data_IF_142744790608
#
_entry.id   IF_142744790608
#
_cell.length_a   1.000
_cell.length_b   1.000
_cell.length_c   1.000
_cell.angle_alpha   90.00
_cell.angle_beta   90.00
_cell.angle_gamma   90.00
#
_symmetry.space_group_name_H-M   'P 1'
#
loop_
_entity.id
_entity.type
_entity.pdbx_description
1 polymer ?
#
# COMPACT_ATOMS: atom_id res chain seq x y z
N UNK A 1 -12.83 9.88 29.10
CA UNK A 1 -12.57 8.88 28.42
C UNK A 1 -12.67 9.80 27.26
N UNK A 2 -10.95 10.05 26.79
CA UNK A 2 -11.15 11.72 25.34
C UNK A 2 -11.40 10.26 24.24
N UNK A 3 -11.41 11.64 23.27
CA UNK A 3 -11.64 10.93 21.98
C UNK A 3 -10.52 10.72 21.29
N UNK A 4 -10.41 9.45 20.96
CA UNK A 4 -9.35 8.84 20.12
C UNK A 4 -8.68 9.24 18.84
N UNK A 5 -9.79 10.14 17.83
CA UNK A 5 -9.86 11.11 16.97
C UNK A 5 -9.73 9.71 15.25
N UNK A 6 -8.94 8.66 15.92
CA UNK A 6 -9.61 7.63 15.09
C UNK A 6 -9.28 6.30 16.09
N UNK A 7 -10.10 5.16 15.18
CA UNK A 7 -10.39 3.72 15.60
C UNK A 7 -10.24 3.02 14.27
N UNK A 8 -9.62 1.91 14.87
CA UNK A 8 -10.01 0.59 14.48
C UNK A 8 -10.48 -0.32 14.88
N UNK A 9 -12.02 -1.22 13.84
CA UNK A 9 -12.42 -1.98 14.41
C UNK A 9 -12.17 -3.39 14.45
N UNK A 10 -11.69 -3.79 15.58
CA UNK A 10 -10.69 -5.07 15.95
C UNK A 10 -11.75 -6.34 15.18
N UNK A 11 -12.83 -6.58 15.69
CA UNK A 11 -14.19 -7.36 15.29
C UNK A 11 -15.40 -6.97 14.55
N UNK A 12 -15.64 -7.58 13.53
CA UNK A 12 -16.91 -7.12 13.12
C UNK A 12 -18.05 -6.62 13.77
N UNK A 13 -18.73 -5.47 13.81
CA UNK A 13 -19.35 -4.93 14.66
C UNK A 13 -20.62 -4.13 13.94
N UNK A 14 -21.73 -3.68 14.60
CA UNK A 14 -23.14 -2.71 13.68
C UNK A 14 -22.65 -1.37 14.01
N UNK A 15 -22.54 0.08 13.55
CA UNK A 15 -23.58 1.13 13.97
C UNK A 15 -25.19 0.97 14.56
N UNK A 16 -25.20 2.35 15.27
CA UNK A 16 -26.51 2.15 15.71
C UNK A 16 -26.90 4.21 15.41
N UNK A 17 -28.21 4.00 15.47
CA UNK A 17 -28.76 5.00 15.21
C UNK A 17 -28.67 5.80 16.37
N UNK A 18 -28.11 5.98 17.78
CA UNK A 18 -28.37 5.92 18.81
C UNK A 18 -27.45 5.41 20.19
N UNK A 19 -27.55 5.97 20.60
CA UNK A 19 -26.49 5.74 21.68
C UNK A 19 -26.78 4.67 23.06
N UNK A 20 -28.54 4.23 22.82
CA UNK A 20 -28.73 2.98 23.84
C UNK A 20 -28.54 1.76 22.86
N UNK A 21 -27.89 2.03 21.67
CA UNK A 21 -28.26 0.89 21.16
C UNK A 21 -29.54 -0.10 20.59
N UNK A 22 -30.62 1.11 20.88
CA UNK A 22 -32.18 0.28 20.43
C UNK A 22 -32.29 0.33 18.56
N UNK A 23 -31.69 1.32 18.01
CA UNK A 23 -31.77 1.01 16.56
C UNK A 23 -30.42 0.54 15.64
N UNK A 24 -30.12 -0.30 15.42
CA UNK A 24 -29.30 -0.67 14.16
C UNK A 24 -29.07 -0.27 13.36
N UNK A 25 -28.33 0.26 13.00
CA UNK A 25 -27.45 0.99 11.59
C UNK A 25 -26.75 0.09 10.36
N UNK A 26 -25.57 0.63 10.19
CA UNK A 26 -25.17 -0.01 8.69
C UNK A 26 -23.77 -1.43 9.95
N UNK A 27 -23.38 -2.40 8.99
CA UNK A 27 -23.09 -3.61 10.07
C UNK A 27 -21.65 -3.13 9.32
N UNK A 28 -20.39 -2.96 10.15
CA UNK A 28 -18.99 -2.41 10.29
C UNK A 28 -18.15 -3.60 10.14
N UNK A 29 -17.08 -4.08 9.49
CA UNK A 29 -16.22 -5.22 9.27
C UNK A 29 -14.91 -5.37 10.01
N UNK A 30 -14.28 -6.21 10.63
CA UNK A 30 -12.84 -5.96 11.30
C UNK A 30 -12.14 -5.08 10.08
N UNK A 31 -11.10 -4.33 10.66
CA UNK A 31 -10.38 -3.92 10.07
C UNK A 31 -10.39 -2.72 9.27
N UNK A 32 -11.41 -2.26 9.57
CA UNK A 32 -12.13 -0.72 9.08
C UNK A 32 -11.95 0.44 10.06
N UNK A 33 -10.97 1.11 9.77
CA UNK A 33 -10.52 2.64 10.26
C UNK A 33 -11.88 3.43 10.15
N UNK A 34 -11.98 4.13 11.74
CA UNK A 34 -13.18 4.76 11.82
C UNK A 34 -12.58 6.44 12.22
N UNK A 35 -13.27 7.25 11.99
CA UNK A 35 -13.56 8.56 12.26
C UNK A 35 -14.71 8.47 13.94
N UNK A 36 -13.86 9.22 14.03
CA UNK A 36 -14.55 9.37 15.74
C UNK A 36 -14.74 11.27 16.25
N UNK A 37 -15.76 11.38 15.85
CA UNK A 37 -15.84 12.89 16.58
C UNK A 37 -16.18 13.04 17.95
N UNK A 38 -16.49 12.62 19.12
CA UNK A 38 -16.65 12.71 20.57
C UNK A 38 -17.10 11.15 20.34
N UNK A 39 -17.15 11.32 22.23
CA UNK A 39 -18.31 10.33 22.95
C UNK A 39 -19.14 10.75 23.67
N UNK A 40 -20.09 9.92 23.59
CA UNK A 40 -21.47 10.22 24.10
C UNK A 40 -21.94 8.96 24.77
N UNK A 41 -22.59 9.10 26.11
CA UNK A 41 -22.79 8.93 26.87
C UNK A 41 -24.48 7.68 26.94
N UNK A 42 -24.49 6.23 26.86
CA UNK A 42 -26.18 5.87 26.74
C UNK A 42 -26.65 6.29 28.19
N UNK A 43 -28.08 6.22 27.97
CA UNK A 43 -29.01 6.37 29.05
C UNK A 43 -28.63 5.81 30.58
N UNK A 44 -27.80 4.28 30.31
CA UNK A 44 -26.90 3.55 31.24
C UNK A 44 -25.44 3.95 31.54
N UNK A 45 -25.28 4.90 31.00
CA UNK A 45 -23.80 5.36 31.75
C UNK A 45 -22.58 4.76 30.63
N UNK A 46 -23.06 3.38 29.70
CA UNK A 46 -21.88 3.24 29.29
C UNK A 46 -21.51 3.93 27.82
N UNK A 47 -20.13 4.65 27.36
CA UNK A 47 -19.47 5.19 26.43
C UNK A 47 -19.87 4.72 25.43
N UNK A 48 -19.90 5.37 23.99
CA UNK A 48 -20.53 5.78 22.89
C UNK A 48 -19.43 6.45 21.56
N UNK A 49 -19.17 5.81 20.62
CA UNK A 49 -17.92 6.57 19.57
C UNK A 49 -19.38 6.89 19.03
N UNK A 50 -19.07 8.31 18.74
CA UNK A 50 -19.61 9.03 17.74
C UNK A 50 -19.22 8.83 16.47
N UNK A 51 -19.75 8.83 15.46
CA UNK A 51 -19.48 8.89 14.00
C UNK A 51 -19.33 9.40 12.96
N UNK A 52 -19.42 9.25 12.00
CA UNK A 52 -20.12 9.72 10.64
C UNK A 52 -21.55 8.72 10.00
N UNK A 53 -21.36 7.71 10.30
CA UNK A 53 -22.27 6.36 10.45
C UNK A 53 -22.95 6.04 11.72
N UNK A 54 -23.18 7.09 12.75
CA UNK A 54 -23.52 6.90 14.04
C UNK A 54 -22.79 6.14 14.96
N UNK A 55 -23.53 5.80 15.81
CA UNK A 55 -22.65 5.51 17.41
C UNK A 55 -22.24 3.95 16.99
N UNK A 56 -20.77 4.02 17.55
CA UNK A 56 -20.13 2.71 17.72
C UNK A 56 -19.39 2.37 19.31
N UNK A 57 -19.37 1.20 19.50
CA UNK A 57 -19.04 0.97 21.30
C UNK A 57 -17.53 0.72 21.18
N UNK A 58 -17.51 1.74 22.44
CA UNK A 58 -16.01 2.49 23.13
C UNK A 58 -15.55 0.79 23.72
N UNK A 59 -15.76 -0.33 23.76
CA UNK A 59 -14.65 -1.39 24.16
C UNK A 59 -13.90 -1.67 23.40
N UNK A 60 -12.47 -1.78 24.35
CA UNK A 60 -11.05 -1.78 24.00
C UNK A 60 -11.13 -2.96 23.36
N UNK A 61 -11.88 -3.97 23.59
CA UNK A 61 -11.61 -5.82 22.76
C UNK A 61 -12.59 -5.51 21.79
N UNK A 62 -13.09 -4.84 20.99
CA UNK A 62 -13.80 -4.38 20.03
C UNK A 62 -13.08 -3.21 19.07
N UNK A 63 -13.09 -2.18 19.73
CA UNK A 63 -12.22 -0.64 19.38
C UNK A 63 -10.93 -0.54 19.59
N UNK A 64 -9.55 -0.52 19.13
CA UNK A 64 -8.60 0.00 19.07
C UNK A 64 -8.24 1.91 18.62
N UNK A 65 -8.04 2.34 19.26
CA UNK A 65 -7.35 3.90 18.80
C UNK A 65 -6.39 3.55 17.98
N UNK A 66 -6.26 3.88 16.73
CA UNK A 66 -5.39 4.35 15.74
C UNK A 66 -4.35 5.04 16.40
N UNK A 67 -3.01 4.48 15.83
CA UNK A 67 -1.64 5.21 15.70
C UNK A 67 -2.02 6.52 15.38
N UNK A 68 -0.89 7.27 16.38
CA UNK A 68 -0.89 8.82 16.11
C UNK A 68 -0.37 9.50 14.59
N UNK A 69 0.49 8.31 13.82
CA UNK A 69 1.04 8.54 12.82
C UNK A 69 0.58 8.14 11.56
N UNK A 70 -1.01 7.55 11.77
CA UNK A 70 -1.62 6.55 10.99
C UNK A 70 -1.78 6.99 9.02
N UNK A 71 -1.66 7.98 9.27
CA UNK A 71 -1.18 8.81 7.52
C UNK A 71 -0.18 8.49 6.89
N UNK A 72 0.88 8.02 7.62
CA UNK A 72 2.04 7.47 7.11
C UNK A 72 1.59 6.24 6.58
N UNK A 73 0.54 5.42 6.54
CA UNK A 73 0.29 4.13 6.24
C UNK A 73 -0.66 4.17 5.18
N UNK A 74 -0.51 2.74 4.26
CA UNK A 74 -1.76 2.83 3.78
C UNK A 74 -2.70 2.19 4.77
N UNK A 75 -4.28 2.46 4.60
CA UNK A 75 -5.40 2.13 5.65
C UNK A 75 -6.57 1.38 4.56
N UNK A 76 -6.21 1.78 3.41
CA UNK A 76 -6.75 1.09 2.18
C UNK A 76 -6.12 -0.14 1.34
N UNK A 77 -6.68 -1.35 1.28
CA UNK A 77 -6.13 -1.52 -0.33
C UNK A 77 -5.65 -0.92 -1.06
N UNK A 78 -4.14 -0.73 -1.50
CA UNK A 78 -3.28 -0.36 -2.71
C UNK A 78 -3.45 -0.81 -4.35
N UNK A 79 -3.78 -2.47 -3.75
CA UNK A 79 -4.02 -3.25 -4.85
C UNK A 79 -2.44 -4.04 -5.15
N UNK A 80 -1.60 -3.27 -5.74
CA UNK A 80 -0.06 -3.75 -5.66
C UNK A 80 0.84 -2.31 -5.23
N UNK A 81 2.28 -3.06 -4.95
CA UNK A 81 2.67 -1.87 -4.32
C UNK A 81 4.32 -2.56 -4.64
N UNK A 82 5.14 -1.52 -4.59
CA UNK A 82 6.77 -1.88 -5.14
C UNK A 82 7.68 -1.40 -3.72
N UNK A 83 8.02 -2.72 -3.29
CA UNK A 83 9.09 -2.56 -2.44
C UNK A 83 9.99 -1.26 -2.24
N UNK A 84 10.33 -0.44 -1.80
CA UNK A 84 11.07 0.82 -1.81
C UNK A 84 12.74 0.44 -1.02
N UNK A 85 12.75 -0.15 -0.51
CA UNK A 85 13.92 -0.66 0.37
C UNK A 85 14.00 -2.12 0.95
N UNK A 86 14.71 -2.69 1.12
CA UNK A 86 15.08 -4.17 1.67
C UNK A 86 13.99 -4.24 3.18
N UNK A 87 13.33 -5.59 2.77
CA UNK A 87 12.33 -6.06 3.94
C UNK A 87 12.42 -6.96 4.29
N UNK A 88 11.35 -7.73 5.27
CA UNK A 88 10.56 -8.53 5.56
C UNK A 88 9.27 -9.01 5.46
N UNK A 89 9.11 -10.39 5.01
CA UNK A 89 7.53 -10.49 4.90
C UNK A 89 7.47 -11.31 5.99
N UNK A 90 6.21 -11.20 6.70
CA UNK A 90 6.05 -11.70 8.49
C UNK A 90 4.43 -12.78 8.52
N UNK A 91 5.02 -13.49 9.31
CA UNK A 91 3.95 -14.97 9.17
C UNK A 91 2.19 -14.37 9.80
N UNK A 92 2.35 -12.85 10.63
CA UNK A 92 1.42 -12.61 11.52
C UNK A 92 1.80 -10.98 11.73
N UNK A 93 0.72 -10.06 11.94
CA UNK A 93 0.33 -8.69 11.93
C UNK A 93 1.33 -8.15 12.62
N UNK A 94 1.49 -8.64 13.59
CA UNK A 94 2.21 -8.56 14.76
C UNK A 94 3.82 -8.14 14.75
N UNK A 95 4.35 -8.67 13.83
CA UNK A 95 5.76 -9.16 13.20
C UNK A 95 6.28 -9.51 14.36
N UNK A 96 6.29 -10.71 14.90
CA UNK A 96 6.76 -11.58 15.48
C UNK A 96 6.89 -12.64 15.70
N UNK A 97 6.92 -13.35 13.65
CA UNK A 97 7.36 -14.25 13.58
C UNK A 97 7.67 -13.68 11.69
N UNK A 98 9.11 -13.89 11.82
CA UNK A 98 9.70 -13.18 10.72
C UNK A 98 9.39 -14.29 9.20
N UNK A 99 9.12 -14.37 8.19
CA UNK A 99 9.35 -14.81 6.96
C UNK A 99 10.72 -15.16 6.07
N UNK A 100 9.65 -14.57 4.47
CA UNK A 100 11.20 -14.78 3.86
C UNK A 100 11.29 -13.15 3.43
N UNK A 101 12.22 -12.90 2.80
CA UNK A 101 13.17 -11.59 2.92
C UNK A 101 12.23 -11.01 1.11
N UNK A 102 12.46 -9.70 0.83
CA UNK A 102 11.92 -9.13 0.28
C UNK A 102 12.73 -7.96 -0.81
N UNK A 103 13.31 -8.20 -1.48
CA UNK A 103 14.29 -7.28 -1.88
C UNK A 103 13.35 -5.56 -2.30
N UNK A 104 14.36 -4.70 -2.31
CA UNK A 104 14.06 -3.40 -2.95
C UNK A 104 13.54 -3.64 -4.80
N UNK A 105 12.54 -2.47 -5.17
CA UNK A 105 12.17 -3.18 -6.39
C UNK A 105 11.14 -4.26 -7.06
N UNK A 106 10.70 -5.05 -5.63
CA UNK A 106 10.26 -6.32 -5.93
C UNK A 106 8.39 -5.79 -6.10
N UNK A 107 7.78 -5.95 -6.82
CA UNK A 107 6.08 -5.59 -7.26
C UNK A 107 5.49 -6.70 -6.56
N UNK A 108 4.57 -6.34 -5.77
CA UNK A 108 3.87 -7.09 -4.39
C UNK A 108 2.89 -6.81 -4.80
N UNK A 109 1.73 -8.05 -5.12
CA UNK A 109 0.64 -8.43 -4.68
C UNK A 109 -0.60 -7.74 -3.27
N UNK A 110 -1.22 -6.87 -3.22
CA UNK A 110 -1.44 -6.96 -1.63
C UNK A 110 -3.37 -7.71 -1.94
N UNK A 111 -3.63 -8.16 -0.87
CA UNK A 111 -5.04 -8.65 -0.34
C UNK A 111 -6.27 -7.91 -0.01
N UNK A 112 -5.51 -7.56 1.10
CA UNK A 112 -5.96 -6.22 1.90
C UNK A 112 -5.09 -5.39 3.13
N UNK A 113 -5.97 -5.36 3.96
CA UNK A 113 -4.97 -4.62 4.71
C UNK A 113 -5.93 -5.29 6.26
N UNK A 114 -4.92 -5.23 7.33
CA UNK A 114 -5.03 -6.13 8.72
C UNK A 114 -4.29 -5.23 9.36
N UNK A 115 -4.96 -5.18 10.62
CA UNK A 115 -4.29 -4.31 11.96
C UNK A 115 -3.85 -5.20 12.72
N UNK A 116 -1.97 -5.09 13.43
CA UNK A 116 -1.65 -5.63 14.58
C UNK A 116 -2.84 -5.27 15.69
N UNK A 117 -2.05 -5.86 16.66
CA UNK A 117 -2.91 -5.87 18.28
C UNK A 117 -2.26 -4.45 18.38
N UNK A 118 -1.52 -3.84 18.26
CA UNK A 118 -1.13 -2.36 18.40
C UNK A 118 -1.56 -1.35 17.39
N UNK A 119 -2.52 -1.77 16.61
CA UNK A 119 -2.93 -0.39 15.78
C UNK A 119 -2.47 0.15 14.11
N UNK A 120 -1.00 -0.83 14.35
CA UNK A 120 -0.53 -0.64 13.13
C UNK A 120 -0.89 -1.16 12.25
N UNK A 121 -1.14 -0.59 10.91
CA UNK A 121 -1.98 -1.16 9.48
C UNK A 121 -0.66 -2.27 8.76
N UNK A 122 -1.30 -3.40 8.23
CA UNK A 122 -0.41 -4.14 7.25
C UNK A 122 -0.77 -4.18 5.84
N UNK A 123 0.14 -4.91 5.04
CA UNK A 123 -0.57 -5.38 3.72
C UNK A 123 -0.64 -6.86 4.11
N UNK A 124 -1.56 -7.13 3.92
CA UNK A 124 -1.80 -8.68 3.79
C UNK A 124 -1.71 -9.06 2.16
N UNK A 125 -0.37 -10.62 2.06
CA UNK A 125 -0.16 -10.53 0.69
C UNK A 125 0.14 -12.24 0.43
N UNK A 126 0.18 -12.88 -0.34
CA UNK A 126 0.45 -14.28 -0.14
C UNK A 126 1.62 -14.80 0.17
N UNK A 127 2.49 -14.04 0.40
CA UNK A 127 3.49 -14.10 1.39
C UNK A 127 4.10 -14.35 2.76
N UNK A 128 2.54 -13.21 3.65
CA UNK A 128 2.39 -13.46 4.29
C UNK A 128 1.81 -11.68 4.40
N UNK A 129 2.63 -11.03 5.82
CA UNK A 129 2.15 -9.82 6.05
C UNK A 129 3.56 -8.76 5.68
N UNK A 130 3.22 -8.08 5.18
CA UNK A 130 4.24 -6.63 5.00
C UNK A 130 3.74 -5.27 5.54
N UNK A 131 4.84 -4.37 6.22
CA UNK A 131 5.12 -3.01 6.23
C UNK A 131 3.84 -2.31 5.41
N UNK A 132 2.88 -1.88 5.66
CA UNK A 132 1.41 -0.63 4.95
C UNK A 132 2.65 0.80 4.78
N UNK A 133 4.18 1.16 5.44
CA UNK A 133 4.40 2.35 5.44
C UNK A 133 4.74 2.45 4.04
N UNK A 134 4.54 4.41 4.39
CA UNK A 134 4.59 4.56 2.19
C UNK A 134 5.91 5.06 1.70
N UNK A 135 6.82 5.33 3.22
CA UNK A 135 8.18 5.82 2.76
C UNK A 135 9.21 4.13 2.51
N UNK A 136 8.72 2.99 2.94
CA UNK A 136 9.33 1.47 2.30
C UNK A 136 8.67 0.89 1.51
N UNK A 137 7.17 1.09 1.28
CA UNK A 137 6.46 0.76 -0.14
C UNK A 137 5.51 1.88 -0.52
N UNK A 138 5.82 1.76 -1.98
CA UNK A 138 4.76 2.88 -3.05
C UNK A 138 3.53 1.94 -3.55
N UNK A 139 2.76 2.80 -3.50
CA UNK A 139 1.62 1.83 -4.63
C UNK A 139 1.96 2.21 -6.13
N UNK A 140 2.10 0.73 -6.76
CA UNK A 140 2.23 0.88 -8.06
C UNK A 140 1.23 1.35 -9.01
N UNK A 141 1.24 1.90 -9.88
CA UNK A 141 0.49 2.92 -11.59
C UNK A 141 -0.34 2.04 -11.38
N UNK A 142 -1.85 2.27 -11.54
CA UNK A 142 -3.00 1.43 -11.80
C UNK A 142 -2.49 0.75 -13.24
N UNK A 143 -2.10 1.48 -14.45
CA UNK A 143 -2.08 1.14 -15.50
C UNK A 143 -0.34 0.09 -15.82
N UNK A 144 -0.08 -0.36 -14.51
CA UNK A 144 1.26 -1.45 -14.31
C UNK A 144 1.73 -2.57 -15.61
N UNK A 145 0.49 -3.04 -15.81
CA UNK A 145 0.51 -4.43 -16.92
C UNK A 145 1.18 -3.98 -17.89
N UNK A 146 1.00 -2.40 -18.53
CA UNK A 146 1.35 -2.15 -19.76
C UNK A 146 3.04 -1.98 -20.10
N UNK A 147 3.55 -2.16 -18.94
CA UNK A 147 4.92 -2.03 -18.35
C UNK A 147 5.59 -3.72 -18.21
N UNK A 148 7.14 -3.63 -18.42
CA UNK A 148 8.14 -4.78 -17.91
C UNK A 148 7.92 -4.55 -16.64
N UNK A 149 7.71 -5.69 -15.57
CA UNK A 149 7.85 -5.58 -14.22
C UNK A 149 9.12 -6.92 -13.48
N UNK A 150 8.98 -7.66 -13.91
CA UNK A 150 10.08 -8.36 -14.65
C UNK A 150 11.21 -7.91 -15.58
N UNK A 151 12.84 -8.12 -15.05
CA UNK A 151 13.93 -8.32 -16.55
C UNK A 151 13.79 -8.75 -17.59
N UNK A 152 13.58 -8.09 -18.38
CA UNK A 152 13.23 -8.72 -20.19
C UNK A 152 14.87 -8.92 -20.53
N UNK A 153 15.70 -8.90 -19.90
CA UNK A 153 17.40 -9.06 -20.49
C UNK A 153 17.98 -8.45 -21.72
N UNK A 154 16.91 -8.15 -22.56
CA UNK A 154 16.96 -7.70 -23.71
C UNK A 154 15.78 -7.17 -24.16
N UNK A 155 16.09 -5.35 -25.12
CA UNK A 155 15.32 -5.20 -25.99
C UNK A 155 15.19 -4.40 -27.14
N UNK A 156 14.39 -4.77 -27.81
CA UNK A 156 14.31 -3.43 -29.00
C UNK A 156 13.56 -2.44 -28.92
N UNK A 157 13.84 -1.50 -29.14
CA UNK A 157 13.13 -0.01 -29.22
C UNK A 157 12.52 0.12 -30.35
N UNK A 158 10.59 0.36 -30.69
CA UNK A 158 10.22 0.79 -31.65
C UNK A 158 9.88 2.29 -31.71
N UNK A 159 10.59 3.44 -30.97
CA UNK A 159 10.14 4.02 -31.21
C UNK A 159 11.51 5.01 -30.83
N UNK A 160 11.70 6.06 -31.60
CA UNK A 160 12.90 6.75 -31.02
C UNK A 160 12.73 7.45 -29.43
N UNK A 161 13.86 7.31 -28.70
CA UNK A 161 13.77 7.77 -27.14
C UNK A 161 14.40 8.50 -26.67
N UNK A 162 15.11 8.37 -25.55
CA UNK A 162 16.72 9.16 -25.08
C UNK A 162 16.86 8.00 -23.49
N UNK A 163 18.07 8.09 -23.00
CA UNK A 163 18.21 7.43 -22.08
C UNK A 163 18.50 8.65 -20.50
N UNK A 164 18.07 8.27 -19.74
CA UNK A 164 18.03 9.37 -18.93
C UNK A 164 18.88 8.84 -17.20
N UNK A 165 19.34 9.39 -16.72
CA UNK A 165 20.60 9.69 -15.89
C UNK A 165 19.66 9.45 -14.20
N UNK A 166 18.68 9.64 -14.65
CA UNK A 166 17.62 9.07 -13.09
C UNK A 166 16.01 8.60 -13.20
N UNK A 167 15.65 8.49 -12.15
CA UNK A 167 14.49 7.52 -12.03
C UNK A 167 13.36 7.47 -12.62
N UNK A 168 13.31 9.38 -12.20
CA UNK A 168 12.22 10.36 -12.62
C UNK A 168 12.00 10.69 -13.97
N UNK A 169 12.81 10.54 -14.72
CA UNK A 169 13.40 11.20 -16.23
C UNK A 169 13.13 12.82 -16.53
N UNK A 170 13.75 13.21 -15.51
CA UNK A 170 14.06 14.60 -15.50
C UNK A 170 15.33 15.00 -15.81
N UNK A 171 16.23 14.34 -15.95
CA UNK A 171 17.66 14.92 -17.03
C UNK A 171 18.06 13.65 -17.73
N UNK A 172 17.29 14.06 -18.53
CA UNK A 172 17.55 13.85 -20.08
C UNK A 172 19.35 13.35 -20.34
N UNK A 173 19.60 11.91 -20.71
CA UNK A 173 20.93 11.63 -21.95
C UNK A 173 20.91 11.38 -23.02
N UNK A 174 21.68 10.71 -23.45
CA UNK A 174 21.83 10.69 -24.90
C UNK A 174 20.72 9.88 -25.80
N UNK A 175 20.16 10.19 -27.19
CA UNK A 175 18.87 9.39 -28.08
C UNK A 175 19.71 8.37 -27.86
N UNK A 176 18.21 7.48 -28.63
CA UNK A 176 18.26 6.27 -28.50
C UNK A 176 17.37 6.24 -30.30
N UNK A 177 17.83 5.40 -30.82
CA UNK A 177 16.86 5.45 -32.35
C UNK A 177 15.97 4.11 -31.98
N UNK A 178 14.66 3.79 -32.96
CA UNK A 178 14.05 2.97 -33.33
C UNK A 178 14.63 1.88 -33.49
N UNK A 179 14.75 0.30 -33.31
CA UNK A 179 15.39 -0.36 -34.00
C UNK A 179 16.60 -1.25 -32.86
N UNK A 180 17.23 0.24 -31.94
CA UNK A 180 18.36 -0.47 -30.96
C UNK A 180 17.90 -1.44 -30.46
N UNK A 181 19.16 -2.05 -30.26
CA UNK A 181 18.86 -3.83 -29.29
C UNK A 181 19.56 -2.96 -27.87
N UNK A 182 18.89 -3.07 -26.82
CA UNK A 182 19.30 -2.56 -25.92
C UNK A 182 19.64 -4.12 -24.61
N UNK A 183 20.54 -3.97 -23.78
CA UNK A 183 21.09 -4.96 -22.77
C UNK A 183 20.50 -3.87 -21.55
N UNK A 184 19.63 -5.13 -20.86
CA UNK A 184 18.74 -4.67 -19.68
C UNK A 184 19.17 -5.66 -18.19
N UNK A 185 19.75 -4.20 -17.57
CA UNK A 185 20.35 -4.63 -16.26
C UNK A 185 19.54 -5.33 -15.10
N UNK A 186 18.69 -4.58 -15.16
CA UNK A 186 17.51 -4.98 -14.40
C UNK A 186 16.20 -3.78 -14.40
N UNK A 187 15.11 -3.90 -13.55
CA UNK A 187 14.33 -2.66 -13.12
C UNK A 187 14.27 -2.70 -11.98
N UNK A 188 14.09 -0.87 -11.97
CA UNK A 188 14.41 0.02 -10.60
C UNK A 188 12.78 0.52 -10.88
N UNK A 189 12.24 1.29 -9.50
CA UNK A 189 10.87 2.20 -9.44
C UNK A 189 11.37 3.76 -9.47
N UNK A 190 10.83 4.56 -9.77
CA UNK A 190 10.59 6.03 -9.53
C UNK A 190 9.50 6.02 -8.31
N UNK A 191 9.68 7.14 -7.51
CA UNK A 191 8.88 7.09 -6.15
C UNK A 191 7.51 6.82 -6.80
N UNK A 192 7.05 7.66 -7.88
CA UNK A 192 5.93 7.47 -8.10
C UNK A 192 5.14 5.76 -8.33
N UNK A 193 5.71 5.16 -8.36
CA UNK A 193 5.87 3.39 -8.79
C UNK A 193 5.68 2.84 -10.53
N UNK A 194 6.76 4.00 -11.18
CA UNK A 194 6.89 3.67 -12.72
C UNK A 194 8.23 2.77 -12.51
N UNK A 195 7.96 2.09 -13.18
CA UNK A 195 9.13 1.15 -13.61
C UNK A 195 9.77 1.42 -14.29
N UNK A 196 11.23 1.52 -14.60
CA UNK A 196 12.14 1.76 -15.63
C UNK A 196 13.06 0.83 -15.71
N UNK A 197 13.58 0.70 -16.67
CA UNK A 197 14.53 -0.45 -17.30
C UNK A 197 15.94 0.35 -17.49
N UNK A 198 16.64 -0.38 -16.27
CA UNK A 198 18.24 0.17 -16.29
C UNK A 198 19.15 -0.60 -17.52
N UNK A 199 19.77 0.00 -17.41
CA UNK A 199 20.95 0.17 -18.70
C UNK A 199 22.56 0.58 -18.25
N UNK A 200 23.10 0.29 -18.96
CA UNK A 200 24.65 0.91 -18.97
C UNK A 200 24.88 2.48 -19.48
N UNK A 201 23.93 2.65 -19.69
CA UNK A 201 23.72 4.18 -20.49
C UNK A 201 22.81 5.01 -19.46
N UNK A 202 22.61 4.10 -18.15
CA UNK A 202 21.06 5.20 -17.60
C UNK A 202 19.97 4.34 -17.79
N UNK A 203 18.86 4.99 -17.56
CA UNK A 203 17.31 4.65 -17.47
C UNK A 203 16.37 4.74 -18.71
N UNK A 204 15.55 3.95 -19.28
CA UNK A 204 14.76 4.48 -20.11
C UNK A 204 13.37 3.52 -19.96
N UNK A 205 12.68 3.81 -20.58
CA UNK A 205 11.10 3.08 -20.38
C UNK A 205 11.04 1.92 -19.91
N UNK A 206 10.28 1.32 -19.59
CA UNK A 206 9.86 -0.54 -19.27
C UNK A 206 8.50 -0.32 -20.29
N UNK A 207 7.89 0.65 -20.91
CA UNK A 207 6.42 0.51 -21.69
C UNK A 207 6.59 -0.53 -22.83
N UNK A 208 5.96 -1.51 -22.83
CA UNK A 208 5.68 -2.21 -23.64
C UNK A 208 4.90 -1.63 -24.97
N UNK A 209 4.71 -0.71 -25.04
CA UNK A 209 4.48 0.23 -26.10
C UNK A 209 5.59 1.10 -27.14
N UNK A 210 6.75 1.28 -26.50
CA UNK A 210 8.02 1.95 -26.85
C UNK A 210 9.23 0.90 -26.67
N UNK A 211 9.02 -0.22 -25.68
CA UNK A 211 10.03 -1.46 -25.76
C UNK A 211 9.65 -2.82 -26.01
N UNK A 212 10.11 -3.86 -26.96
CA UNK A 212 9.75 -4.82 -26.69
C UNK A 212 10.98 -5.72 -26.68
N UNK A 213 10.70 -6.78 -25.54
CA UNK A 213 11.56 -7.69 -25.12
C UNK A 213 11.78 -8.66 -26.74
N UNK A 214 13.28 -8.72 -26.71
CA UNK A 214 13.75 -9.63 -27.81
C UNK A 214 14.91 -11.11 -26.92
N UNK A 215 14.65 -12.05 -27.98
CA UNK A 215 15.02 -13.53 -27.20
C UNK A 215 17.06 -13.36 -27.32
#
# INVERSE_FOLDING_TARGET
TANPGRVVVMKDETFYNNADFTSKGAAVKKNTLVEVQGIEYSSTGYPRLVTPQGYLTARKDIVLAAISNIDKYYTANPGRVVVMKDETFYNNADFTSKGAAVKKNTLVEVQGIEYSSNGYPRLVTRKGYLTARKDIVSAAISNIDNYYTENPVKIVMLVNDRYYTDLEFKTPGSPVKKGTTIRVQGIEYSKNGYPRLKTSQGYITSNKRYVQKVN
#
